data_IF_412319286286
#
_entry.id   IF_412319286286
#
_cell.length_a   1.000
_cell.length_b   1.000
_cell.length_c   1.000
_cell.angle_alpha   90.00
_cell.angle_beta   90.00
_cell.angle_gamma   90.00
#
_symmetry.space_group_name_H-M   'P 1'
#
loop_
_entity.id
_entity.type
_entity.pdbx_description
1 polymer ?
#
# COMPACT_ATOMS: atom_id res chain seq x y z
N UNK A 1 -27.60 -15.96 -24.96
CA UNK A 1 -28.44 -14.52 -25.16
C UNK A 1 -28.49 -13.61 -23.95
N UNK A 2 -27.73 -12.76 -23.42
CA UNK A 2 -27.23 -11.53 -24.33
C UNK A 2 -25.97 -11.67 -23.85
N UNK A 3 -25.15 -11.47 -25.76
CA UNK A 3 -23.98 -11.02 -26.22
C UNK A 3 -24.50 -9.66 -26.76
N UNK A 4 -24.29 -8.27 -26.26
CA UNK A 4 -24.39 -7.05 -26.89
C UNK A 4 -22.90 -6.80 -27.00
N UNK A 5 -22.55 -6.62 -28.07
CA UNK A 5 -20.92 -6.74 -28.55
C UNK A 5 -20.76 -5.31 -28.38
N UNK A 6 -20.87 -4.49 -27.56
CA UNK A 6 -20.10 -3.23 -27.55
C UNK A 6 -18.96 -3.50 -28.43
N UNK A 7 -18.66 -2.37 -29.32
CA UNK A 7 -17.21 -1.99 -29.88
C UNK A 7 -15.90 -1.83 -28.70
N UNK A 8 -15.30 -2.68 -28.18
CA UNK A 8 -13.94 -2.60 -28.42
C UNK A 8 -13.35 -1.39 -28.88
N UNK A 9 -13.26 0.16 -28.68
CA UNK A 9 -12.32 0.97 -29.16
C UNK A 9 -11.04 0.19 -28.36
N UNK A 10 -10.07 -0.51 -28.93
CA UNK A 10 -8.97 -0.72 -28.47
C UNK A 10 -8.48 0.71 -27.52
N UNK A 11 -8.44 0.96 -26.58
CA UNK A 11 -7.78 2.20 -25.77
C UNK A 11 -6.17 1.99 -25.79
N UNK A 12 -5.49 2.42 -26.45
CA UNK A 12 -4.12 2.03 -26.68
C UNK A 12 -3.49 2.21 -25.34
N UNK A 13 -2.89 1.00 -24.23
CA UNK A 13 -2.83 0.95 -23.29
C UNK A 13 -1.17 2.36 -22.87
N UNK A 14 -1.65 2.96 -21.92
CA UNK A 14 -0.85 4.26 -22.21
C UNK A 14 0.84 4.02 -21.53
N UNK A 15 1.73 4.23 -22.52
CA UNK A 15 3.33 3.55 -21.97
C UNK A 15 3.74 4.99 -21.10
N UNK A 16 3.56 4.59 -19.73
CA UNK A 16 4.47 5.39 -19.05
C UNK A 16 6.11 5.23 -18.59
N UNK A 17 6.85 5.83 -18.81
CA UNK A 17 8.26 5.57 -18.89
C UNK A 17 8.85 5.67 -17.34
N UNK A 18 9.73 4.57 -17.48
CA UNK A 18 10.43 4.47 -16.06
C UNK A 18 11.26 5.57 -15.65
N UNK A 19 10.62 5.78 -13.61
CA UNK A 19 11.11 6.54 -13.68
C UNK A 19 12.84 6.37 -12.99
N UNK A 20 13.64 7.24 -13.55
CA UNK A 20 14.97 7.10 -13.01
C UNK A 20 14.91 6.98 -11.55
N UNK A 21 16.27 5.50 -11.28
CA UNK A 21 16.76 5.34 -9.92
C UNK A 21 16.61 5.95 -9.02
N UNK A 22 17.65 7.30 -9.51
CA UNK A 22 18.45 8.39 -8.81
C UNK A 22 17.13 8.29 -7.69
N UNK A 23 15.74 8.77 -8.25
CA UNK A 23 14.60 9.42 -7.61
C UNK A 23 14.33 8.41 -6.43
N UNK A 24 14.57 7.06 -6.53
CA UNK A 24 14.33 5.90 -5.04
C UNK A 24 15.99 6.46 -4.26
N UNK A 25 16.97 7.15 -4.13
CA UNK A 25 17.69 7.54 -3.52
C UNK A 25 18.01 8.85 -2.99
N UNK A 26 18.62 8.64 -1.23
CA UNK A 26 18.63 10.26 -0.81
C UNK A 26 19.42 10.87 -1.64
N UNK A 27 19.22 11.70 -2.16
CA UNK A 27 20.16 12.89 -2.97
C UNK A 27 20.89 13.35 -2.39
N UNK A 28 21.96 13.00 -2.23
CA UNK A 28 23.36 13.73 -1.22
C UNK A 28 22.88 15.64 -1.50
N UNK A 29 22.56 16.24 -0.75
CA UNK A 29 22.52 17.45 -0.75
C UNK A 29 23.03 18.61 -1.76
N UNK A 30 22.17 19.92 -2.65
CA UNK A 30 22.76 20.11 -3.44
C UNK A 30 23.98 20.84 -3.10
N UNK A 31 25.23 20.82 -3.51
CA UNK A 31 26.31 21.93 -2.93
C UNK A 31 25.87 23.15 -2.94
N UNK A 32 25.75 23.73 -1.35
CA UNK A 32 25.45 25.14 -1.09
C UNK A 32 27.07 25.87 -1.63
N UNK A 33 26.93 26.39 -2.77
CA UNK A 33 28.21 27.38 -3.58
C UNK A 33 27.75 28.34 -2.33
N UNK A 34 28.54 27.87 -1.03
CA UNK A 34 29.63 28.96 -0.29
C UNK A 34 30.96 29.45 -1.22
N UNK A 35 30.76 30.75 -2.33
CA UNK A 35 32.19 31.11 -2.85
C UNK A 35 32.56 31.62 -1.73
N UNK A 36 33.14 31.23 -1.24
CA UNK A 36 34.31 31.30 -0.43
C UNK A 36 35.67 31.93 -1.27
N UNK A 37 36.35 33.23 -1.37
CA UNK A 37 36.97 33.13 -2.19
C UNK A 37 38.55 32.30 -1.54
N UNK A 38 39.30 31.36 -1.61
CA UNK A 38 40.10 31.07 -1.31
C UNK A 38 41.01 29.81 -2.59
N UNK A 39 42.33 30.10 -3.68
CA UNK A 39 43.03 29.46 -4.13
C UNK A 39 42.85 28.09 -3.89
N UNK A 40 42.33 27.36 -5.04
CA UNK A 40 42.00 26.05 -5.58
C UNK A 40 42.16 25.91 -6.43
N UNK A 41 43.51 25.36 -7.35
CA UNK A 41 43.29 25.39 -9.01
C UNK A 41 43.18 24.29 -9.76
N UNK A 42 42.43 23.42 -8.83
CA UNK A 42 41.62 22.27 -9.70
C UNK A 42 40.43 22.14 -8.54
N UNK A 43 38.66 22.30 -9.05
CA UNK A 43 38.20 22.24 -8.52
C UNK A 43 37.71 20.54 -9.26
N UNK A 44 37.54 19.61 -8.11
CA UNK A 44 37.16 18.65 -8.45
C UNK A 44 35.44 18.25 -8.97
N UNK A 45 35.58 18.28 -9.88
CA UNK A 45 34.27 18.53 -10.92
C UNK A 45 34.33 16.81 -10.92
N UNK A 46 33.77 15.92 -9.61
CA UNK A 46 32.92 14.88 -9.32
C UNK A 46 32.00 14.96 -9.00
N UNK A 47 30.73 14.76 -9.88
CA UNK A 47 29.66 14.95 -8.93
C UNK A 47 29.14 13.87 -8.01
N UNK A 48 28.95 13.86 -6.56
CA UNK A 48 28.79 12.89 -5.58
C UNK A 48 27.93 12.25 -6.48
N UNK A 49 28.64 10.68 -6.64
CA UNK A 49 28.15 9.86 -7.29
C UNK A 49 26.99 9.28 -6.20
N UNK A 50 26.42 9.15 -6.50
CA UNK A 50 24.95 8.51 -5.84
C UNK A 50 25.82 6.61 -4.93
N UNK A 51 26.10 6.83 -3.56
CA UNK A 51 26.67 5.99 -3.54
C UNK A 51 26.17 4.74 -3.81
N UNK A 52 26.77 3.33 -4.89
CA UNK A 52 26.17 2.69 -4.86
C UNK A 52 26.01 1.70 -4.08
N UNK A 53 25.56 1.74 -2.97
CA UNK A 53 25.34 0.71 -1.80
C UNK A 53 23.78 1.02 -1.20
N UNK A 54 23.57 2.28 -1.56
CA UNK A 54 22.23 2.84 -0.66
C UNK A 54 20.94 2.22 -1.07
N UNK A 55 20.51 1.30 -0.34
CA UNK A 55 18.99 0.62 -0.98
C UNK A 55 18.14 1.51 -1.32
N UNK A 56 17.27 1.17 -2.26
CA UNK A 56 16.00 2.10 -2.45
C UNK A 56 15.00 2.34 -1.60
N UNK A 57 14.89 3.68 -1.32
CA UNK A 57 13.69 4.26 -0.14
C UNK A 57 12.70 5.27 -0.67
N UNK A 58 11.60 5.61 0.24
CA UNK A 58 11.13 6.92 0.09
C UNK A 58 11.65 8.07 0.26
N UNK A 59 11.60 8.86 -0.84
CA UNK A 59 12.48 9.87 -0.78
C UNK A 59 11.24 11.38 -0.98
N UNK A 60 11.69 12.33 -0.86
CA UNK A 60 10.76 13.78 -1.40
C UNK A 60 10.75 13.73 -2.52
N UNK A 61 11.45 13.62 -3.53
CA UNK A 61 11.53 13.81 -4.75
C UNK A 61 10.37 12.89 -5.43
N UNK A 62 10.05 11.56 -4.49
CA UNK A 62 9.36 10.32 -5.22
C UNK A 62 8.29 10.78 -4.68
N UNK A 63 7.86 11.47 -3.46
CA UNK A 63 6.53 11.83 -3.21
C UNK A 63 5.98 12.86 -4.04
N UNK A 64 6.83 14.22 -4.68
CA UNK A 64 6.44 15.36 -5.32
C UNK A 64 5.26 14.21 -6.31
N UNK A 65 5.81 13.12 -6.71
CA UNK A 65 5.12 12.50 -7.75
C UNK A 65 3.69 12.07 -7.70
N UNK A 66 3.11 11.79 -6.07
CA UNK A 66 1.68 11.58 -5.81
C UNK A 66 0.69 13.18 -6.10
N UNK A 67 -0.56 12.63 -6.07
CA UNK A 67 -1.09 13.97 -6.75
C UNK A 67 -0.96 15.10 -5.47
N UNK A 68 -1.31 16.46 -5.73
CA UNK A 68 -1.84 17.09 -4.18
C UNK A 68 -2.91 16.86 -3.60
N UNK A 69 -2.77 17.70 -2.60
CA UNK A 69 -3.30 17.82 -1.43
C UNK A 69 -5.12 17.45 -1.29
N UNK A 70 -5.58 18.04 -1.93
CA UNK A 70 -6.41 18.39 -2.67
C UNK A 70 -7.71 17.19 -3.84
N UNK A 71 -6.70 16.46 -4.63
CA UNK A 71 -7.18 15.48 -5.50
C UNK A 71 -7.04 14.38 -4.61
N UNK A 72 -5.68 14.12 -3.56
CA UNK A 72 -5.89 13.04 -2.93
C UNK A 72 -6.78 12.51 -1.68
N UNK A 73 -7.05 13.39 -1.48
CA UNK A 73 -8.61 13.68 -0.36
C UNK A 73 -9.72 12.87 -1.21
N UNK A 74 -9.76 13.79 -2.61
CA UNK A 74 -10.89 13.08 -3.26
C UNK A 74 -10.77 11.47 -3.82
N UNK A 75 -9.69 10.83 -4.45
CA UNK A 75 -9.31 9.59 -4.24
C UNK A 75 -9.32 8.77 -3.22
N UNK A 76 -8.78 9.05 -1.85
CA UNK A 76 -8.88 8.50 -0.95
C UNK A 76 -10.43 8.00 -0.80
N UNK A 77 -11.38 9.24 -0.58
CA UNK A 77 -12.88 9.18 -0.04
C UNK A 77 -13.25 7.90 -1.22
N UNK A 78 -12.71 7.91 -2.68
CA UNK A 78 -13.56 6.83 -3.74
C UNK A 78 -13.17 5.77 -3.63
N UNK A 79 -11.83 5.36 -2.95
CA UNK A 79 -10.88 4.25 -2.39
C UNK A 79 -11.54 3.64 -1.36
N UNK A 80 -12.15 4.41 -0.59
CA UNK A 80 -13.02 4.13 0.75
C UNK A 80 -14.27 3.09 0.56
N UNK A 81 -15.06 4.29 -0.39
CA UNK A 81 -15.93 3.38 -0.90
C UNK A 81 -15.81 2.02 -1.62
N UNK A 82 -15.50 2.10 -2.74
CA UNK A 82 -14.60 0.98 -3.11
C UNK A 82 -14.23 -0.44 -1.79
N UNK A 83 -13.91 -0.48 -1.13
CA UNK A 83 -13.38 -0.74 -0.35
C UNK A 83 -13.96 -1.25 0.49
N UNK A 84 -15.21 -0.85 0.48
CA UNK A 84 -16.45 -1.55 1.63
C UNK A 84 -17.63 -2.80 0.76
N UNK A 85 -16.91 -3.01 -0.76
CA UNK A 85 -16.52 -4.33 -1.43
C UNK A 85 -15.23 -5.27 -1.29
N UNK A 86 -14.71 -4.58 -0.41
CA UNK A 86 -13.18 -5.49 -0.46
C UNK A 86 -12.21 -5.10 0.90
N UNK A 87 -12.61 -5.36 1.61
CA UNK A 87 -12.51 -5.05 3.08
C UNK A 87 -11.10 -5.98 3.62
N UNK A 88 -9.93 -6.23 2.85
CA UNK A 88 -8.86 -6.78 3.18
C UNK A 88 -8.18 -5.88 4.09
N UNK A 89 -8.22 -4.89 4.16
CA UNK A 89 -7.47 -3.92 5.14
C UNK A 89 -8.40 -2.51 6.02
N UNK A 90 -7.62 -2.44 6.88
CA UNK A 90 -8.60 -1.34 8.06
C UNK A 90 -8.10 0.56 6.87
N UNK A 91 -8.90 0.19 6.32
CA UNK A 91 -8.99 1.90 6.06
C UNK A 91 -8.65 2.79 6.59
N UNK A 92 -9.38 2.99 7.43
CA UNK A 92 -9.16 4.77 8.24
C UNK A 92 -7.65 4.50 9.00
N UNK A 93 -7.06 3.46 9.23
CA UNK A 93 -5.50 3.30 9.19
C UNK A 93 -4.73 3.13 8.16
N UNK A 94 -5.49 2.84 7.13
CA UNK A 94 -4.49 3.10 5.89
C UNK A 94 -4.21 4.85 5.34
N UNK A 95 -5.24 5.12 5.27
CA UNK A 95 -5.72 6.54 5.56
C UNK A 95 -4.56 7.70 6.45
N UNK A 96 -4.64 7.15 7.64
CA UNK A 96 -3.77 7.67 8.31
C UNK A 96 -2.28 7.55 8.72
N UNK A 97 -1.75 6.60 7.98
CA UNK A 97 -0.70 6.49 7.22
C UNK A 97 -0.03 7.12 5.99
N UNK A 98 -1.01 7.16 4.71
CA UNK A 98 -0.80 7.94 4.31
C UNK A 98 -0.61 9.50 4.51
N UNK A 99 -1.69 9.65 5.34
CA UNK A 99 -1.22 11.55 5.63
C UNK A 99 0.25 11.43 6.35
N UNK A 100 0.67 10.56 6.94
CA UNK A 100 2.06 10.61 7.69
C UNK A 100 2.84 10.18 6.87
N UNK A 101 2.55 9.52 6.09
CA UNK A 101 3.97 9.24 5.02
C UNK A 101 3.74 10.57 4.08
N UNK A 102 2.72 11.84 3.78
CA UNK A 102 3.18 12.58 2.76
C UNK A 102 3.31 13.72 3.94
N UNK A 103 3.32 13.89 5.00
CA UNK A 103 3.74 14.64 6.33
C UNK A 103 5.37 14.50 6.27
N UNK A 104 5.62 13.39 6.44
CA UNK A 104 6.85 12.69 6.66
C UNK A 104 7.96 13.55 5.36
N UNK A 105 7.78 13.86 4.30
CA UNK A 105 8.41 14.22 2.77
C UNK A 105 8.12 15.72 3.14
N UNK A 106 7.40 16.53 4.06
CA UNK A 106 7.14 17.66 4.02
C UNK A 106 8.45 18.47 4.99
N UNK A 107 8.47 17.48 6.03
CA UNK A 107 9.59 18.03 7.12
C UNK A 107 11.20 17.68 7.00
N UNK A 108 11.23 16.69 5.87
CA UNK A 108 12.52 16.59 5.43
C UNK A 108 13.10 15.14 6.55
N UNK A 109 14.05 14.51 6.01
CA UNK A 109 14.85 13.31 6.70
C UNK A 109 15.75 13.96 8.31
N UNK A 110 15.62 15.29 8.57
CA UNK A 110 16.31 16.13 9.14
C UNK A 110 15.47 16.20 10.67
N UNK A 111 14.83 15.62 11.10
CA UNK A 111 14.72 16.15 12.72
C UNK A 111 15.79 14.99 13.66
N UNK A 112 16.53 16.22 14.48
CA UNK A 112 17.26 15.94 15.52
C UNK A 112 16.62 14.29 15.76
N UNK A 113 17.59 13.38 15.98
CA UNK A 113 17.09 12.50 17.27
C UNK A 113 17.31 12.68 18.47
N UNK A 114 16.31 12.37 19.31
CA UNK A 114 16.99 12.73 20.53
C UNK A 114 17.98 12.28 21.43
N UNK A 115 18.66 13.17 21.71
CA UNK A 115 20.46 12.62 22.00
C UNK A 115 20.20 11.63 23.27
N UNK A 116 20.64 10.17 23.41
CA UNK A 116 20.71 9.54 24.04
C UNK A 116 21.05 9.66 25.28
N UNK A 117 20.08 10.21 26.06
CA UNK A 117 20.23 10.11 28.09
C UNK A 117 21.39 9.65 28.67
N UNK A 118 22.36 9.61 28.93
CA UNK A 118 23.63 9.39 29.18
C UNK A 118 23.37 8.05 30.21
N UNK A 119 23.42 7.18 29.86
CA UNK A 119 23.69 5.79 31.43
C UNK A 119 24.43 4.96 30.63
N UNK A 120 25.66 4.70 31.04
CA UNK A 120 26.89 3.74 31.13
C UNK A 120 26.43 2.61 30.45
N UNK A 121 27.94 2.57 29.80
CA UNK A 121 28.67 1.39 28.89
C UNK A 121 28.53 -0.07 29.56
N UNK A 122 28.01 -1.05 29.18
CA UNK A 122 28.85 -2.20 29.05
C UNK A 122 28.54 -3.39 28.04
N UNK A 123 29.60 -3.58 27.39
CA UNK A 123 29.42 -4.41 26.25
C UNK A 123 28.73 -5.76 26.38
N UNK A 124 28.20 -5.93 24.65
CA UNK A 124 28.28 -7.47 23.98
C UNK A 124 27.80 -7.50 23.02
N UNK A 125 28.45 -7.85 21.50
CA UNK A 125 28.20 -8.87 20.99
C UNK A 125 26.67 -9.45 20.86
N UNK A 126 25.93 -8.99 19.84
CA UNK A 126 24.61 -9.47 19.42
C UNK A 126 23.95 -9.00 17.83
N UNK A 127 23.50 -9.98 17.35
CA UNK A 127 22.90 -10.55 16.36
C UNK A 127 21.94 -9.19 15.07
N UNK A 128 21.78 -9.50 13.92
CA UNK A 128 21.22 -9.12 12.94
C UNK A 128 19.67 -9.18 12.98
N UNK A 129 19.29 -9.25 14.28
CA UNK A 129 17.82 -9.29 14.03
C UNK A 129 16.97 -8.25 14.14
N UNK A 130 17.71 -7.15 14.91
CA UNK A 130 17.25 -5.55 15.22
C UNK A 130 16.29 -4.64 14.32
N UNK A 131 16.55 -4.87 13.06
CA UNK A 131 15.68 -3.74 12.21
C UNK A 131 14.37 -4.64 11.75
N UNK A 132 14.04 -5.77 11.70
CA UNK A 132 12.61 -6.60 11.47
C UNK A 132 12.13 -6.36 12.96
N UNK A 133 12.77 -6.57 13.95
CA UNK A 133 12.20 -6.41 15.29
C UNK A 133 11.52 -4.90 15.29
N UNK A 134 12.36 -3.99 14.72
CA UNK A 134 12.15 -2.51 15.50
C UNK A 134 11.50 -2.13 14.20
N UNK A 135 10.97 -2.40 12.60
CA UNK A 135 10.03 -2.50 11.84
C UNK A 135 8.40 -2.95 12.36
N UNK A 136 8.58 -3.81 12.91
CA UNK A 136 7.45 -4.51 13.75
C UNK A 136 6.66 -4.11 14.30
N UNK A 137 7.70 -3.66 15.36
CA UNK A 137 7.42 -2.49 16.75
C UNK A 137 6.73 -1.63 16.73
N UNK A 138 7.23 -0.72 15.19
CA UNK A 138 6.93 0.66 14.70
C UNK A 138 5.88 0.34 14.07
N UNK A 139 5.19 -0.61 13.11
CA UNK A 139 3.90 -0.62 12.82
C UNK A 139 2.65 -1.54 13.82
N UNK A 140 3.28 -2.42 14.37
CA UNK A 140 2.45 -3.34 15.29
C UNK A 140 2.04 -3.15 16.79
N UNK A 141 2.87 -2.15 17.07
CA UNK A 141 2.81 -2.39 18.68
C UNK A 141 3.90 -2.79 18.86
N UNK A 142 4.48 -3.29 20.44
CA UNK A 142 5.34 -4.00 20.97
C UNK A 142 4.22 -5.33 21.43
N UNK A 143 4.55 -6.49 21.95
CA UNK A 143 3.75 -7.22 22.21
C UNK A 143 3.88 -7.10 24.03
N UNK A 144 2.22 -7.04 24.70
CA UNK A 144 2.63 -7.10 26.16
C UNK A 144 3.40 -7.99 26.84
N UNK A 145 4.37 -7.26 27.37
CA UNK A 145 5.51 -7.85 28.61
C UNK A 145 4.16 -8.26 29.96
N UNK A 146 4.25 -9.59 30.49
CA UNK A 146 3.41 -9.91 31.19
C UNK A 146 3.20 -9.43 32.66
N UNK A 147 2.43 -8.48 33.05
CA UNK A 147 2.27 -8.15 34.55
C UNK A 147 2.72 -6.70 34.24
N UNK A 148 1.93 -5.68 34.39
CA UNK A 148 1.62 -4.60 35.22
C UNK A 148 0.27 -4.07 34.76
N UNK A 149 -0.55 -3.87 35.78
CA UNK A 149 -2.30 -3.30 35.34
C UNK A 149 -1.95 -1.57 35.19
N UNK A 150 -2.92 -1.60 34.30
CA UNK A 150 -3.45 -0.70 33.35
C UNK A 150 -3.87 0.62 33.99
N UNK A 151 -3.28 1.87 33.66
CA UNK A 151 -3.14 3.01 33.87
C UNK A 151 -3.99 4.63 33.45
N UNK A 152 -4.94 4.63 33.08
CA UNK A 152 -5.22 5.07 31.70
C UNK A 152 -4.53 6.78 31.10
N UNK A 153 -4.48 6.72 30.28
CA UNK A 153 -3.72 8.43 30.17
C UNK A 153 -4.29 8.76 28.36
N UNK A 154 -4.80 9.81 28.84
CA UNK A 154 -5.15 10.76 28.00
C UNK A 154 -5.00 10.88 26.63
N UNK A 155 -4.72 11.05 25.20
CA UNK A 155 -4.45 11.11 24.07
C UNK A 155 -3.65 12.51 23.63
N UNK A 156 -2.23 11.85 23.89
CA UNK A 156 -0.89 13.28 23.61
C UNK A 156 -0.87 13.59 22.60
N UNK A 157 -0.52 14.66 22.16
CA UNK A 157 -0.10 15.28 20.58
C UNK A 157 0.97 14.40 20.23
N UNK A 158 1.10 14.33 18.79
CA UNK A 158 2.16 13.42 18.04
C UNK A 158 3.37 13.99 18.20
N UNK A 159 3.56 12.57 18.93
CA UNK A 159 5.71 13.03 19.32
C UNK A 159 6.04 12.73 17.67
N UNK A 160 6.93 13.87 17.94
CA UNK A 160 8.46 14.12 16.98
C UNK A 160 8.77 12.98 16.78
N UNK A 161 8.55 12.03 15.48
CA UNK A 161 9.46 10.93 15.22
C UNK A 161 8.92 9.55 14.64
N UNK A 162 7.83 10.22 13.60
CA UNK A 162 7.38 9.78 12.86
C UNK A 162 8.13 8.69 12.28
N UNK A 163 7.72 7.00 12.45
CA UNK A 163 8.81 6.25 11.51
C UNK A 163 8.55 6.56 9.91
N UNK A 164 10.23 6.56 9.62
CA UNK A 164 10.17 6.49 7.86
C UNK A 164 9.20 5.18 7.25
N UNK A 165 8.77 5.76 6.01
CA UNK A 165 7.54 4.87 5.07
C UNK A 165 8.37 3.78 4.46
N UNK A 166 7.77 3.01 4.14
CA UNK A 166 8.85 1.82 3.28
C UNK A 166 8.24 1.88 2.28
N UNK A 167 8.81 1.43 0.92
CA UNK A 167 8.55 1.33 -0.32
C UNK A 167 7.57 0.75 -0.32
N UNK A 168 7.57 -0.29 -0.03
CA UNK A 168 6.03 -1.14 -0.08
C UNK A 168 5.02 -0.71 -0.12
N UNK A 169 4.73 0.55 1.71
CA UNK A 169 3.62 1.11 1.73
C UNK A 169 3.57 2.11 0.75
N UNK A 170 4.95 2.73 0.26
CA UNK A 170 4.49 4.05 -0.91
C UNK A 170 3.78 3.51 -2.48
N UNK A 171 4.17 2.47 -2.48
CA UNK A 171 3.73 1.43 -3.18
C UNK A 171 2.22 1.54 -3.50
N UNK A 172 1.64 0.77 -2.22
CA UNK A 172 0.17 0.83 -1.63
C UNK A 172 -0.74 2.10 -2.06
N UNK A 173 0.49 2.98 -1.29
CA UNK A 173 -0.81 4.63 -1.69
C UNK A 173 -0.74 4.58 -2.66
N UNK A 174 0.35 4.52 -3.74
CA UNK A 174 -0.07 5.21 -5.29
C UNK A 174 -0.78 3.90 -5.89
N UNK A 175 -0.75 2.83 -5.91
CA UNK A 175 -2.08 1.67 -6.28
C UNK A 175 -3.19 2.20 -5.73
N UNK A 176 -3.80 2.54 -4.39
CA UNK A 176 -4.53 3.00 -3.47
C UNK A 176 -5.19 4.12 -4.36
N UNK A 177 -4.60 5.38 -4.47
CA UNK A 177 -4.45 6.57 -5.11
C UNK A 177 -4.69 6.32 -6.79
N UNK A 178 -4.53 5.56 -7.46
CA UNK A 178 -4.26 4.92 -8.56
C UNK A 178 -6.24 4.51 -9.12
N UNK A 179 -6.44 3.35 -7.74
CA UNK A 179 -8.03 2.99 -8.47
C UNK A 179 -8.78 4.34 -7.80
N UNK A 180 -8.26 4.73 -6.96
CA UNK A 180 -9.27 5.98 -6.51
C UNK A 180 -9.67 7.10 -7.77
N UNK A 181 -8.73 7.49 -8.31
CA UNK A 181 -8.65 8.54 -9.15
C UNK A 181 -9.38 7.82 -10.79
N UNK A 182 -8.81 6.06 -10.32
CA UNK A 182 -9.86 5.80 -11.83
C UNK A 182 -11.52 5.95 -11.42
N UNK A 183 -11.77 5.18 -10.60
CA UNK A 183 -13.07 4.85 -10.39
C UNK A 183 -14.31 6.32 -9.51
N UNK A 184 -13.62 7.71 -9.53
CA UNK A 184 -13.82 8.75 -9.55
C UNK A 184 -14.02 9.26 -10.78
N UNK A 185 -13.44 8.70 -12.09
CA UNK A 185 -13.69 9.25 -13.45
C UNK A 185 -14.68 8.36 -14.13
N UNK A 186 -14.97 7.29 -13.34
CA UNK A 186 -16.36 6.67 -13.51
C UNK A 186 -17.67 6.86 -13.60
N UNK A 187 -17.65 7.38 -12.30
CA UNK A 187 -18.78 8.53 -11.57
C UNK A 187 -19.10 9.73 -12.28
N UNK A 188 -17.97 10.21 -12.75
CA UNK A 188 -17.46 11.70 -13.10
C UNK A 188 -18.60 11.38 -14.85
N UNK A 189 -18.41 10.17 -15.10
CA UNK A 189 -18.50 10.07 -16.56
C UNK A 189 -20.02 10.32 -16.83
N UNK A 190 -20.62 11.23 -17.91
CA UNK A 190 -21.58 11.46 -18.12
C UNK A 190 -22.83 9.84 -19.12
N UNK A 191 -24.06 10.01 -18.18
CA UNK A 191 -24.24 9.10 -18.91
C UNK A 191 -25.20 9.08 -20.07
N UNK A 192 -24.62 8.24 -21.21
CA UNK A 192 -24.50 8.04 -22.30
C UNK A 192 -26.23 8.90 -23.36
N UNK A 193 -26.52 9.58 -23.95
CA UNK A 193 -27.93 10.05 -24.13
C UNK A 193 -29.22 8.36 -24.87
N UNK A 194 -29.70 8.11 -24.71
CA UNK A 194 -30.12 7.37 -25.64
C UNK A 194 -30.39 6.96 -27.61
N UNK A 195 -30.04 8.11 -28.31
CA UNK A 195 -30.35 8.47 -29.78
C UNK A 195 -28.12 8.72 -29.91
N UNK A 196 -27.38 8.67 -29.77
CA UNK A 196 -26.37 8.80 -29.90
C UNK A 196 -25.17 7.58 -30.92
N UNK A 197 -26.10 6.97 -31.74
CA UNK A 197 -25.60 6.31 -32.67
C UNK A 197 -24.58 7.19 -33.52
N UNK A 198 -23.03 6.98 -33.33
CA UNK A 198 -22.15 7.71 -34.14
C UNK A 198 -22.04 8.47 -34.26
N UNK A 199 -20.74 8.66 -33.39
CA UNK A 199 -19.57 9.48 -33.83
C UNK A 199 -18.48 9.08 -33.09
N UNK A 200 -17.44 8.87 -33.35
CA UNK A 200 -15.93 8.47 -32.93
C UNK A 200 -15.28 9.79 -32.60
N UNK A 201 -15.56 10.14 -31.48
CA UNK A 201 -14.67 11.28 -30.59
C UNK A 201 -12.82 10.82 -30.80
N UNK A 202 -12.53 11.23 -31.93
CA UNK A 202 -10.99 11.88 -31.46
C UNK A 202 -10.59 12.38 -30.09
N UNK A 203 -10.05 11.54 -29.31
CA UNK A 203 -9.73 12.49 -28.57
C UNK A 203 -8.01 12.61 -28.60
N UNK A 204 -7.76 13.33 -29.89
CA UNK A 204 -6.89 14.18 -29.90
C UNK A 204 -6.61 15.46 -29.26
N UNK A 205 -6.13 15.62 -28.31
CA UNK A 205 -6.15 16.74 -27.72
C UNK A 205 -6.31 16.91 -26.11
N UNK A 206 -5.10 15.95 -25.39
CA UNK A 206 -4.93 15.94 -23.70
C UNK A 206 -3.43 16.62 -23.52
N UNK A 207 -2.39 17.60 -24.14
CA UNK A 207 -1.19 17.33 -24.05
C UNK A 207 -0.79 18.01 -22.80
N UNK A 208 -1.52 18.26 -21.92
CA UNK A 208 -1.65 18.98 -20.72
C UNK A 208 -2.82 18.59 -19.39
N UNK A 209 -2.73 17.22 -19.31
CA UNK A 209 -3.24 17.11 -18.02
C UNK A 209 -2.04 16.25 -16.92
N UNK A 210 -2.29 16.72 -16.06
CA UNK A 210 -1.21 16.44 -15.05
C UNK A 210 -1.01 15.11 -14.70
N UNK A 211 0.43 14.94 -15.18
CA UNK A 211 0.32 13.32 -15.26
C UNK A 211 0.81 12.88 -14.14
N UNK A 212 0.82 13.53 -13.10
CA UNK A 212 0.27 12.81 -11.67
C UNK A 212 -1.03 12.27 -10.75
N UNK A 213 -2.03 13.21 -11.48
CA UNK A 213 -2.90 12.64 -11.28
C UNK A 213 -3.76 11.72 -12.66
N UNK A 214 -2.89 11.05 -13.39
CA UNK A 214 -3.64 10.17 -14.22
C UNK A 214 -3.59 8.74 -13.83
N UNK A 215 -4.44 7.78 -13.70
CA UNK A 215 -4.58 6.74 -12.79
C UNK A 215 -3.55 5.86 -13.52
N UNK A 216 -3.81 5.95 -14.63
CA UNK A 216 -2.58 4.36 -15.58
C UNK A 216 -0.59 4.91 -14.62
N UNK A 217 -1.00 6.56 -14.68
CA UNK A 217 0.94 7.25 -14.17
C UNK A 217 0.70 6.53 -12.79
N UNK A 218 0.24 6.73 -12.02
CA UNK A 218 0.16 6.01 -10.13
C UNK A 218 0.03 4.63 -10.20
N UNK A 219 -0.49 3.74 -11.17
CA UNK A 219 -0.03 2.62 -11.43
C UNK A 219 1.13 2.12 -11.47
N UNK A 220 1.36 2.76 -12.70
CA UNK A 220 3.07 2.35 -13.12
C UNK A 220 4.00 2.67 -12.11
N UNK A 221 3.59 4.02 -11.34
CA UNK A 221 4.46 4.36 -10.53
C UNK A 221 4.70 3.44 -9.31
N UNK A 222 3.41 2.58 -8.59
CA UNK A 222 3.08 1.81 -7.74
C UNK A 222 3.80 0.08 -8.39
N UNK A 223 3.91 0.14 -9.86
CA UNK A 223 4.07 -1.36 -9.97
C UNK A 223 6.04 -1.05 -9.90
N UNK A 224 6.60 0.04 -10.13
CA UNK A 224 7.91 0.45 -10.04
C UNK A 224 8.20 0.54 -8.42
N UNK A 225 7.66 1.40 -7.37
CA UNK A 225 8.02 1.11 -6.14
C UNK A 225 8.02 -0.22 -6.30
N UNK A 226 7.20 -1.34 -6.10
CA UNK A 226 7.19 -2.72 -5.23
C UNK A 226 8.04 -3.66 -6.21
N UNK A 227 8.44 -3.31 -7.53
CA UNK A 227 9.63 -4.09 -8.28
C UNK A 227 11.00 -3.70 -7.74
N UNK A 228 10.98 -2.74 -7.09
CA UNK A 228 12.31 -1.93 -6.53
C UNK A 228 12.37 -3.16 -5.01
N UNK A 229 11.30 -3.03 -4.79
CA UNK A 229 10.99 -3.25 -2.82
C UNK A 229 11.52 -4.83 -2.98
N UNK A 230 11.17 -5.40 -4.01
CA UNK A 230 10.85 -7.07 -4.10
C UNK A 230 12.81 -7.57 -4.42
N UNK A 231 13.82 -6.44 -4.63
CA UNK A 231 15.16 -6.64 -4.84
C UNK A 231 15.98 -6.41 -3.47
N UNK A 232 15.08 -5.43 -2.42
CA UNK A 232 15.89 -5.28 -1.27
C UNK A 232 16.03 -5.96 0.16
N UNK A 233 14.40 -6.33 0.44
CA UNK A 233 14.82 -7.55 2.09
C UNK A 233 13.01 -7.63 2.46
N UNK A 234 12.83 -8.79 2.87
CA UNK A 234 11.76 -9.29 3.63
C UNK A 234 9.91 -8.81 3.19
N UNK A 235 9.71 -9.68 2.87
CA UNK A 235 8.19 -9.32 2.53
C UNK A 235 7.28 -9.36 3.95
N UNK A 236 6.25 -8.01 3.87
CA UNK A 236 5.78 -7.36 4.79
C UNK A 236 4.12 -7.27 4.29
N UNK A 237 3.09 -6.71 4.90
CA UNK A 237 1.50 -7.34 4.76
C UNK A 237 1.51 -5.34 3.58
N UNK A 238 1.86 -4.53 3.47
CA UNK A 238 1.78 -3.80 2.62
C UNK A 238 1.92 -4.39 1.20
N UNK A 239 3.18 -5.23 0.76
CA UNK A 239 3.49 -5.70 -0.42
C UNK A 239 2.47 -6.31 -1.00
N UNK A 240 1.75 -7.30 -0.20
CA UNK A 240 -0.08 -7.99 -0.38
C UNK A 240 -1.01 -6.99 -0.75
N UNK A 241 -0.80 -6.13 0.65
CA UNK A 241 -2.40 -4.80 0.40
C UNK A 241 -1.69 -4.50 -1.06
N UNK A 242 -0.62 -3.92 -1.68
CA UNK A 242 0.04 -3.39 -3.13
C UNK A 242 -0.84 -4.03 -3.96
N UNK A 243 -0.46 -5.73 -3.91
CA UNK A 243 -0.76 -6.56 -5.20
C UNK A 243 -2.53 -6.70 -5.08
N UNK A 244 -2.86 -6.73 -3.97
CA UNK A 244 -4.25 -6.45 -3.77
C UNK A 244 -5.26 -5.28 -4.72
N UNK A 245 -4.46 -4.19 -4.46
CA UNK A 245 -4.64 -2.93 -5.20
C UNK A 245 -4.35 -2.98 -6.52
N UNK A 246 -3.60 -3.89 -6.66
CA UNK A 246 -3.09 -3.74 -8.07
C UNK A 246 -3.64 -4.28 -9.08
N UNK A 247 -4.56 -5.49 -8.65
CA UNK A 247 -5.78 -6.04 -8.91
C UNK A 247 -6.67 -5.44 -8.94
N UNK A 248 -7.11 -4.73 -8.04
CA UNK A 248 -8.53 -4.02 -8.14
C UNK A 248 -8.74 -3.03 -9.07
N UNK A 249 -7.45 -2.16 -9.23
CA UNK A 249 -7.11 -1.25 -10.34
C UNK A 249 -7.41 -1.78 -12.15
N UNK A 250 -7.01 -2.94 -11.65
CA UNK A 250 -6.80 -3.99 -13.19
C UNK A 250 -8.37 -4.33 -13.65
N UNK A 251 -8.65 -4.56 -12.28
CA UNK A 251 -11.01 -5.04 -12.39
C UNK A 251 -11.61 -4.03 -12.64
N UNK A 252 -11.15 -2.77 -12.30
CA UNK A 252 -11.97 -1.63 -12.85
C UNK A 252 -11.45 -0.93 -14.26
N UNK A 253 -9.98 -1.17 -14.51
CA UNK A 253 -9.80 0.06 -15.82
C UNK A 253 -10.75 -0.28 -17.09
N UNK A 254 -11.16 -1.53 -17.22
CA UNK A 254 -12.35 -2.23 -18.07
C UNK A 254 -11.34 -3.07 -19.17
N UNK A 255 -10.19 -2.77 -19.48
CA UNK A 255 -9.24 -3.18 -20.03
C UNK A 255 -8.55 -4.35 -19.44
N UNK A 256 -9.40 -5.23 -18.56
CA UNK A 256 -8.78 -6.15 -17.75
C UNK A 256 -8.03 -6.67 -18.91
N UNK A 257 -6.95 -7.71 -18.82
CA UNK A 257 -6.35 -8.58 -18.86
C UNK A 257 -5.66 -9.62 -18.30
N UNK A 258 -7.10 -10.60 -17.70
CA UNK A 258 -6.97 -11.61 -16.57
C UNK A 258 -5.55 -12.54 -17.34
N UNK A 259 -5.48 -12.80 -17.96
CA UNK A 259 -4.21 -13.86 -18.48
C UNK A 259 -2.86 -13.15 -18.67
N UNK A 260 -2.60 -11.79 -18.86
CA UNK A 260 -1.14 -11.00 -19.01
C UNK A 260 -0.98 -10.49 -17.42
N UNK A 261 -2.21 -9.78 -16.89
CA UNK A 261 -1.90 -8.82 -15.94
C UNK A 261 -2.03 -9.83 -14.65
N UNK A 262 -3.81 -9.86 -14.67
CA UNK A 262 -4.19 -10.18 -12.96
C UNK A 262 -3.62 -11.66 -12.54
N UNK A 263 -3.52 -12.89 -13.39
CA UNK A 263 -3.39 -14.04 -13.65
C UNK A 263 -1.80 -14.35 -12.37
N UNK A 264 -0.39 -13.86 -13.02
CA UNK A 264 0.55 -13.91 -12.89
C UNK A 264 0.83 -13.08 -11.59
N UNK A 265 0.09 -11.73 -10.87
CA UNK A 265 0.20 -11.12 -10.42
C UNK A 265 -0.40 -11.93 -8.88
N UNK A 266 -1.69 -12.43 -9.40
CA UNK A 266 -2.23 -13.81 -7.94
C UNK A 266 -1.21 -15.06 -8.14
N UNK A 267 -0.58 -15.28 -8.70
CA UNK A 267 0.23 -16.50 -8.63
C UNK A 267 1.77 -15.82 -7.97
N UNK A 268 2.13 -14.79 -7.78
CA UNK A 268 3.21 -14.12 -7.11
C UNK A 268 2.47 -14.01 -5.60
N UNK A 269 1.61 -13.32 -5.28
CA UNK A 269 0.74 -12.85 -4.46
C UNK A 269 0.74 -13.93 -3.51
N UNK A 270 -0.09 -15.32 -3.77
CA UNK A 270 0.08 -16.63 -3.17
C UNK A 270 1.60 -17.12 -2.64
N UNK A 271 2.21 -16.91 -3.52
CA UNK A 271 3.78 -17.19 -3.14
C UNK A 271 4.40 -16.58 -2.11
N UNK A 272 4.09 -14.73 -1.97
CA UNK A 272 4.57 -14.50 -0.84
C UNK A 272 3.35 -14.64 0.13
N UNK A 273 2.32 -15.01 0.58
CA UNK A 273 1.89 -14.84 1.40
C UNK A 273 2.13 -16.66 1.77
N UNK A 274 2.46 -17.68 1.46
CA UNK A 274 3.11 -18.45 1.51
C UNK A 274 4.20 -18.51 2.45
N UNK A 275 4.93 -17.68 1.79
CA UNK A 275 6.55 -17.43 2.21
C UNK A 275 6.50 -16.64 3.89
N UNK A 276 5.00 -15.53 3.95
CA UNK A 276 4.70 -15.28 5.26
C UNK A 276 3.87 -15.87 6.06
N UNK A 277 3.68 -17.12 6.05
CA UNK A 277 3.05 -18.06 6.83
C UNK A 277 1.25 -17.64 7.27
N UNK A 278 0.48 -16.93 6.05
CA UNK A 278 -0.31 -16.41 6.23
C UNK A 278 -1.82 -17.31 6.24
N UNK A 279 -1.27 -18.99 5.79
CA UNK A 279 -2.10 -19.90 5.78
C UNK A 279 -2.38 -20.22 7.30
N UNK A 280 -1.52 -19.87 8.14
CA UNK A 280 -1.90 -20.89 9.46
C UNK A 280 -2.22 -19.68 10.65
N UNK A 281 -3.09 -20.07 11.26
CA UNK A 281 -3.89 -18.91 12.13
C UNK A 281 -2.70 -17.88 13.10
N UNK A 282 -3.45 -16.69 13.03
CA UNK A 282 -2.54 -16.08 14.42
C UNK A 282 -2.50 -16.69 15.34
N UNK A 283 -3.54 -17.23 15.76
CA UNK A 283 -3.43 -18.03 17.48
C UNK A 283 -3.10 -18.57 17.87
N UNK A 284 -2.83 -19.53 16.57
CA UNK A 284 -1.52 -21.00 16.61
C UNK A 284 -0.43 -20.70 17.17
N UNK A 285 -0.23 -19.28 17.15
CA UNK A 285 1.29 -18.47 18.00
C UNK A 285 0.89 -17.78 19.06
N UNK A 286 0.13 -17.70 19.88
CA UNK A 286 -0.02 -16.75 20.94
C UNK A 286 0.92 -16.06 21.60
N UNK A 287 0.77 -14.75 21.28
CA UNK A 287 1.28 -13.72 21.92
C UNK A 287 2.64 -13.18 20.59
N UNK A 288 2.80 -13.17 19.48
CA UNK A 288 3.64 -13.03 18.48
C UNK A 288 2.90 -11.68 17.87
N UNK A 289 1.86 -11.30 17.36
CA UNK A 289 1.02 -10.95 16.41
C UNK A 289 0.32 -10.10 17.52
N UNK A 290 -0.05 -8.81 17.25
CA UNK A 290 -1.01 -8.27 18.04
C UNK A 290 -2.40 -8.08 17.45
N UNK A 291 -3.30 -7.95 18.14
CA UNK A 291 -4.66 -8.24 18.00
C UNK A 291 -5.17 -7.96 16.32
N UNK A 292 -4.65 -6.29 16.05
CA UNK A 292 -4.76 -5.52 14.72
C UNK A 292 -4.16 -6.42 13.60
N UNK A 293 -2.63 -6.81 13.96
CA UNK A 293 -1.99 -7.55 13.30
C UNK A 293 -2.66 -9.14 12.86
N UNK A 294 -3.19 -9.70 13.59
CA UNK A 294 -3.67 -10.94 13.45
C UNK A 294 -4.72 -10.68 12.84
N UNK A 295 -5.60 -9.79 12.94
CA UNK A 295 -7.02 -9.73 12.32
C UNK A 295 -6.44 -9.48 10.38
N UNK A 296 -5.79 -8.18 10.29
CA UNK A 296 -5.16 -7.86 9.25
C UNK A 296 -4.62 -9.45 8.02
N UNK A 297 -3.77 -10.42 9.40
CA UNK A 297 -3.17 -11.33 8.33
C UNK A 297 -4.40 -11.97 8.07
N UNK A 298 -5.52 -11.88 8.63
CA UNK A 298 -6.38 -13.03 8.36
C UNK A 298 -7.20 -12.65 7.46
N UNK A 299 -7.39 -11.19 7.25
CA UNK A 299 -8.32 -10.91 6.27
C UNK A 299 -7.61 -10.68 4.78
N UNK A 300 -6.41 -10.52 4.47
CA UNK A 300 -5.31 -10.64 4.07
C UNK A 300 -5.38 -12.12 3.17
N UNK A 301 -5.07 -13.05 3.84
CA UNK A 301 -5.44 -14.27 3.91
C UNK A 301 -6.24 -14.67 2.96
N UNK A 302 -7.65 -14.30 3.38
CA UNK A 302 -8.75 -15.00 2.25
C UNK A 302 -9.20 -13.84 0.98
N UNK A 303 -8.48 -12.55 1.05
CA UNK A 303 -8.40 -12.36 -0.52
C UNK A 303 -7.67 -12.84 -1.17
N UNK A 304 -6.62 -13.30 -1.12
CA UNK A 304 -5.24 -14.32 -1.47
C UNK A 304 -6.13 -15.59 -2.19
N UNK A 305 -6.90 -16.16 -0.79
CA UNK A 305 -7.84 -17.19 -1.00
C UNK A 305 -8.75 -17.02 -2.33
N UNK A 306 -9.89 -16.06 -2.21
CA UNK A 306 -10.97 -15.66 -3.30
C UNK A 306 -9.89 -15.24 -4.41
N UNK A 307 -9.13 -14.65 -4.56
CA UNK A 307 -8.25 -14.18 -5.85
C UNK A 307 -7.75 -15.33 -6.51
N UNK A 308 -7.22 -16.57 -6.14
CA UNK A 308 -6.75 -17.67 -6.36
C UNK A 308 -7.97 -18.51 -7.29
N UNK A 309 -8.90 -18.76 -6.63
CA UNK A 309 -10.73 -19.13 -7.22
C UNK A 309 -10.77 -18.28 -8.15
N UNK A 310 -10.91 -17.07 -8.12
CA UNK A 310 -11.90 -16.06 -9.19
C UNK A 310 -10.89 -16.00 -10.54
N UNK A 311 -9.08 -16.28 -10.21
CA UNK A 311 -8.46 -16.25 -11.44
C UNK A 311 -8.36 -17.52 -12.34
N UNK A 312 -8.85 -18.82 -11.54
CA UNK A 312 -8.45 -20.08 -11.83
C UNK A 312 -10.35 -20.59 -12.51
N UNK A 313 -11.11 -19.83 -12.00
CA UNK A 313 -12.07 -19.52 -12.86
C UNK A 313 -12.03 -19.29 -14.11
N UNK A 314 -11.56 -18.18 -14.18
CA UNK A 314 -11.39 -17.04 -15.26
C UNK A 314 -10.72 -17.85 -16.50
N UNK A 315 -9.75 -19.09 -16.07
CA UNK A 315 -8.75 -19.24 -16.71
C UNK A 315 -9.13 -20.71 -17.39
N UNK A 316 -9.86 -21.34 -16.21
CA UNK A 316 -10.36 -22.51 -16.33
C UNK A 316 -9.26 -23.87 -15.90
N UNK A 317 -8.52 -23.44 -14.76
CA UNK A 317 -7.54 -23.93 -14.12
C UNK A 317 -7.78 -24.69 -12.78
N UNK A 318 -7.58 -25.41 -12.22
CA UNK A 318 -7.16 -25.49 -10.81
C UNK A 318 -6.72 -24.57 -9.74
N UNK A 319 -7.72 -24.18 -8.75
CA UNK A 319 -6.99 -22.96 -7.65
C UNK A 319 -5.46 -23.97 -7.31
N UNK A 320 -4.30 -22.94 -6.87
CA UNK A 320 -3.24 -23.55 -6.43
C UNK A 320 -3.64 -23.57 -4.93
N UNK A 321 -4.22 -23.43 -4.14
CA UNK A 321 -4.10 -23.31 -2.80
C UNK A 321 -5.77 -24.53 -2.69
N UNK A 322 -4.86 -25.55 -1.90
CA UNK A 322 -6.22 -26.41 -1.34
C UNK A 322 -6.90 -26.13 -0.54
N UNK A 323 -8.48 -26.52 -0.21
CA UNK A 323 -9.38 -26.12 0.72
C UNK A 323 -9.16 -26.62 2.07
N UNK A 324 -8.17 -27.54 2.36
CA UNK A 324 -7.90 -28.38 3.68
C UNK A 324 -6.72 -27.51 3.68
N UNK A 325 -5.60 -27.13 3.32
CA UNK A 325 -4.34 -26.67 3.35
C UNK A 325 -4.32 -24.94 4.42
N UNK A 326 -4.75 -24.63 5.32
CA UNK A 326 -4.32 -23.45 5.79
C UNK A 326 -5.56 -24.01 7.12
N UNK A 327 -5.51 -23.32 8.19
CA UNK A 327 -5.76 -23.29 9.14
C UNK A 327 -6.50 -21.72 9.47
N UNK A 328 -6.17 -21.01 8.86
CA UNK A 328 -6.45 -19.56 9.16
C UNK A 328 -8.18 -19.50 9.36
N UNK A 329 -8.80 -18.92 10.25
CA UNK A 329 -10.22 -18.81 10.68
C UNK A 329 -10.36 -17.53 9.82
N UNK A 330 -12.11 -17.53 10.27
CA UNK A 330 -12.99 -15.96 9.26
C UNK A 330 -12.32 -15.02 9.79
N UNK A 331 -12.37 -14.31 9.24
CA UNK A 331 -12.24 -12.08 9.46
C UNK A 331 -13.80 -12.11 10.63
N UNK A 332 -12.93 -11.86 11.70
CA UNK A 332 -14.02 -10.83 12.68
C UNK A 332 -14.88 -9.81 11.90
N UNK A 333 -16.30 -9.70 11.93
CA UNK A 333 -17.10 -8.81 12.32
C UNK A 333 -16.62 -7.60 13.61
N UNK A 334 -16.08 -6.43 13.21
CA UNK A 334 -15.82 -5.65 14.20
C UNK A 334 -16.17 -4.28 13.74
N UNK A 335 -16.03 -3.34 14.71
CA UNK A 335 -16.60 -1.77 14.06
C UNK A 335 -15.21 -1.11 13.98
N UNK A 336 -14.79 -1.23 12.38
CA UNK A 336 -13.77 -0.67 11.56
C UNK A 336 -13.34 0.71 12.14
N UNK A 337 -14.23 1.83 13.09
CA UNK A 337 -14.35 3.03 13.25
C UNK A 337 -13.25 2.92 14.75
N UNK A 338 -13.23 2.07 15.60
CA UNK A 338 -12.86 1.71 16.86
C UNK A 338 -11.70 0.69 16.70
N UNK A 339 -11.53 0.01 15.90
CA UNK A 339 -10.28 -0.84 15.58
C UNK A 339 -8.98 -0.30 15.29
N UNK A 340 -8.11 -0.30 16.04
CA UNK A 340 -6.89 0.38 16.05
C UNK A 340 -5.71 -0.44 16.19
N UNK A 341 -4.78 -0.30 15.72
CA UNK A 341 -2.99 -1.00 16.18
C UNK A 341 -3.04 -1.22 17.47
N UNK A 342 -3.34 -0.12 18.50
CA UNK A 342 -3.31 -0.14 20.50
C UNK A 342 -5.07 -1.08 20.49
N UNK A 343 -5.66 -2.08 19.88
CA UNK A 343 -6.54 -2.57 20.53
C UNK A 343 -6.26 -3.78 21.48
N UNK A 344 -7.01 -3.94 22.60
CA UNK A 344 -6.29 -5.19 23.26
C UNK A 344 -7.96 -6.08 23.01
N UNK A 345 -8.71 -5.76 22.30
CA UNK A 345 -10.21 -6.59 22.42
C UNK A 345 -11.06 -6.14 20.87
N UNK A 346 -11.55 -7.45 20.73
CA UNK A 346 -12.10 -6.97 19.27
C UNK A 346 -13.67 -5.92 19.64
N UNK A 347 -13.76 -4.89 18.95
CA UNK A 347 -14.71 -3.41 19.00
C UNK A 347 -15.95 -4.43 18.53
N UNK A 348 -16.64 -4.59 19.22
CA UNK A 348 -18.29 -5.05 19.19
C UNK A 348 -19.10 -3.87 18.16
N UNK A 349 -19.88 -4.25 16.89
CA UNK A 349 -20.59 -3.76 17.06
C UNK A 349 -21.74 -3.48 17.31
N UNK A 350 -22.06 -2.01 17.03
CA UNK A 350 -23.37 -1.42 17.61
C UNK A 350 -24.54 -2.61 17.01
N UNK A 351 -25.75 -3.12 18.21
CA UNK A 351 -26.60 -4.20 17.98
C UNK A 351 -27.72 -3.76 16.64
N UNK A 352 -27.86 -3.96 15.53
CA UNK A 352 -28.32 -3.67 14.96
C UNK A 352 -27.38 -3.00 13.34
N UNK A 353 -26.53 -2.84 13.20
CA UNK A 353 -25.60 -2.26 12.03
C UNK A 353 -24.76 -3.98 11.27
N UNK A 354 -24.77 -4.53 11.85
CA UNK A 354 -23.69 -5.75 11.46
C UNK A 354 -24.26 -6.60 10.16
N UNK A 355 -25.51 -5.69 9.07
CA UNK A 355 -26.25 -6.31 8.46
C UNK A 355 -25.65 -5.90 6.84
N UNK A 356 -25.51 -4.11 7.03
CA UNK A 356 -25.46 -3.67 5.79
C UNK A 356 -23.96 -3.27 5.21
N UNK A 357 -23.19 -3.35 6.20
CA UNK A 357 -21.70 -2.62 5.76
C UNK A 357 -20.58 -3.14 5.90
N UNK A 358 -20.48 -3.80 4.53
CA UNK A 358 -19.19 -4.85 4.40
C UNK A 358 -18.81 -6.64 4.41
N UNK A 359 -19.50 -6.80 5.64
CA UNK A 359 -19.05 -8.00 5.85
C UNK A 359 -19.80 -9.18 5.55
N UNK A 360 -21.10 -8.60 4.52
CA UNK A 360 -22.04 -9.86 4.28
C UNK A 360 -21.17 -10.25 2.84
N UNK A 361 -20.52 -9.29 2.05
CA UNK A 361 -20.13 -9.49 0.74
C UNK A 361 -18.54 -10.10 0.94
N UNK A 362 -17.69 -9.62 1.86
CA UNK A 362 -16.41 -10.73 2.33
C UNK A 362 -17.04 -11.55 2.65
N UNK A 363 -17.92 -12.16 3.72
CA UNK A 363 -18.43 -13.33 3.95
C UNK A 363 -19.57 -14.62 2.61
N UNK A 364 -19.68 -13.81 1.73
CA UNK A 364 -20.05 -14.38 0.59
C UNK A 364 -18.79 -14.83 -0.31
N UNK A 365 -17.62 -14.11 -0.12
CA UNK A 365 -16.51 -14.01 -0.44
C UNK A 365 -15.75 -15.16 -0.51
N UNK A 366 -15.93 -15.45 0.60
CA UNK A 366 -15.15 -16.21 1.97
C UNK A 366 -15.65 -17.91 1.75
N UNK A 367 -16.88 -18.10 1.39
CA UNK A 367 -18.24 -19.30 1.73
C UNK A 367 -18.11 -19.61 0.59
#
# INVERSE_FOLDING_TARGET
MFATTRGHACRARLFVPPIPYETFLLSASPLRTHVTTSTDLFPSVTPPSPRADEPPQVTPTLLDRLPPPEHREKYLRALSETMMLHPCFNVRHFEQRVGAMCAWGEVGPSAPAPAPAGGNAYGGSGPAGTMKALAHELFFGAPPKPGKHAGGREAAPPRAGAPKPTLSFFAAAAAALALGALVSRDADAPSPPPDAAGEGENAAGQDGQDHRCSPAALFALSEQALGLYERTALYDLDMLITMILQILYQLHDGQMSVAQGVFPLVGKMINVARMMGLAIDPDEFPGTYSLFEAETRRRIWWDVFYYDLFVSDCMGHPPLIADNSFTTRMPAEVDEEHFNPSSMSLPVLPAGESLEKGTQYFVLKCR
#
